data_IF_764650361706
#
_entry.id   IF_764650361706
#
_cell.length_a   1.000
_cell.length_b   1.000
_cell.length_c   1.000
_cell.angle_alpha   90.00
_cell.angle_beta   90.00
_cell.angle_gamma   90.00
#
_symmetry.space_group_name_H-M   'P 1'
#
loop_
_entity.id
_entity.type
_entity.pdbx_description
1 polymer ?
#
# COMPACT_ATOMS: atom_id res chain seq x y z
N UNK A 1 -12.19 17.11 -0.32
CA UNK A 1 -11.33 16.52 0.57
C UNK A 1 -10.62 15.47 -0.60
N UNK A 2 -9.33 15.41 -0.07
CA UNK A 2 -8.98 14.25 -0.82
C UNK A 2 -8.94 12.47 -0.41
N UNK A 3 -9.57 12.32 -1.44
CA UNK A 3 -9.62 10.79 -1.53
C UNK A 3 -8.69 9.39 -1.23
N UNK A 4 -8.42 8.73 -0.38
CA UNK A 4 -7.78 7.76 -0.01
C UNK A 4 -8.47 6.69 -0.41
N UNK A 5 -7.39 5.49 -1.27
CA UNK A 5 -7.65 3.87 -1.45
C UNK A 5 -6.96 3.47 -0.98
N UNK A 6 -7.19 1.94 -0.01
CA UNK A 6 -6.07 0.80 0.02
C UNK A 6 -6.43 -0.53 -0.29
N UNK A 7 -5.45 -0.67 -1.04
CA UNK A 7 -5.91 -2.49 -2.33
C UNK A 7 -4.70 -3.36 -1.35
N UNK A 8 -5.63 -4.38 -0.70
CA UNK A 8 -4.38 -5.08 -0.21
C UNK A 8 -4.81 -6.97 -0.59
N UNK A 9 -3.49 -7.73 -0.24
CA UNK A 9 -3.80 -9.21 -0.14
C UNK A 9 -3.28 -9.89 0.83
N UNK A 10 -3.89 -10.97 1.97
CA UNK A 10 -3.42 -11.60 2.84
C UNK A 10 -3.99 -12.91 2.88
N UNK A 11 -3.09 -13.59 2.91
CA UNK A 11 -3.38 -15.17 2.90
C UNK A 11 -3.33 -15.59 4.41
N UNK A 12 -2.48 -15.08 5.32
CA UNK A 12 -2.89 -15.79 6.77
C UNK A 12 -3.35 -14.48 7.57
N UNK A 13 -3.37 -13.85 7.39
CA UNK A 13 -4.09 -12.23 8.58
C UNK A 13 -2.67 -11.06 8.35
N UNK A 14 -1.89 -11.74 7.82
CA UNK A 14 -0.56 -10.43 8.63
C UNK A 14 -0.88 -9.12 7.62
N UNK A 15 -0.94 -8.83 6.74
CA UNK A 15 -1.02 -7.86 5.79
C UNK A 15 -2.55 -7.41 6.02
N UNK A 16 -3.09 -8.32 6.18
CA UNK A 16 -4.11 -7.04 7.01
C UNK A 16 -4.22 -6.96 8.01
N UNK A 17 -3.53 -7.28 9.04
CA UNK A 17 -3.34 -6.63 10.15
C UNK A 17 -2.81 -5.70 10.03
N UNK A 18 -1.48 -5.07 9.36
CA UNK A 18 -0.79 -4.49 9.09
C UNK A 18 -1.29 -3.11 7.95
N UNK A 19 -2.59 -3.89 7.24
CA UNK A 19 -3.65 -2.55 6.77
C UNK A 19 -4.69 -1.86 7.87
N UNK A 20 -5.17 -2.63 8.54
CA UNK A 20 -5.80 -2.22 9.41
C UNK A 20 -5.29 -1.10 10.59
N UNK A 21 -3.59 -1.28 10.90
CA UNK A 21 -3.18 -0.43 11.54
C UNK A 21 -2.69 0.91 10.77
N UNK A 22 -2.40 0.57 9.56
CA UNK A 22 -2.64 1.78 8.73
C UNK A 22 -3.26 2.92 8.29
N UNK A 23 -4.43 2.01 8.17
CA UNK A 23 -5.97 2.48 8.61
C UNK A 23 -6.45 3.37 9.38
N UNK A 24 -5.80 2.99 10.95
CA UNK A 24 -6.35 3.38 11.90
C UNK A 24 -5.86 5.00 11.96
N UNK A 25 -4.97 4.70 11.61
CA UNK A 25 -3.77 5.82 11.62
C UNK A 25 -3.96 7.16 10.75
N UNK A 26 -4.69 6.55 9.14
CA UNK A 26 -5.73 7.67 8.31
C UNK A 26 -6.47 8.30 8.40
N UNK A 27 -7.43 7.40 9.38
CA UNK A 27 -8.71 7.93 10.04
C UNK A 27 -8.85 8.90 11.11
N UNK A 28 -7.29 8.86 11.76
CA UNK A 28 -7.41 10.07 12.93
C UNK A 28 -6.69 11.08 12.78
N UNK A 29 -6.76 10.93 11.44
CA UNK A 29 -6.09 12.53 10.67
C UNK A 29 -7.35 12.93 10.12
N UNK A 30 -8.45 12.07 10.07
CA UNK A 30 -9.76 12.48 9.23
C UNK A 30 -9.91 12.32 8.19
N UNK A 31 -9.28 12.05 7.21
CA UNK A 31 -9.42 11.02 5.96
C UNK A 31 -10.42 10.17 6.14
N UNK A 32 -11.27 10.05 5.23
CA UNK A 32 -11.94 8.97 4.63
C UNK A 32 -11.09 7.87 3.76
N UNK A 33 -10.50 6.63 4.00
CA UNK A 33 -10.37 5.92 3.53
C UNK A 33 -11.00 4.63 2.93
N UNK A 34 -10.83 4.51 1.80
CA UNK A 34 -11.61 3.28 1.39
C UNK A 34 -10.83 2.13 1.41
N UNK A 35 -11.00 0.61 1.79
CA UNK A 35 -10.53 -0.19 1.86
C UNK A 35 -10.58 -0.98 1.33
N UNK A 36 -10.13 -1.89 0.08
CA UNK A 36 -10.72 -3.11 -0.20
C UNK A 36 -9.40 -4.31 -0.10
N UNK A 37 -9.91 -5.42 -0.12
CA UNK A 37 -9.45 -6.69 -0.70
C UNK A 37 -9.30 -6.57 -2.13
N UNK A 38 -7.72 -7.02 -3.09
CA UNK A 38 -7.36 -6.86 -4.18
C UNK A 38 -8.08 -7.47 -4.90
N UNK A 39 -8.82 -8.49 -4.77
CA UNK A 39 -10.10 -9.28 -5.56
C UNK A 39 -10.84 -8.61 -5.48
N UNK A 40 -11.76 -7.89 -4.84
CA UNK A 40 -13.04 -6.56 -4.67
C UNK A 40 -12.50 -5.26 -5.45
N UNK A 41 -11.25 -5.02 -5.20
CA UNK A 41 -10.99 -3.75 -6.47
C UNK A 41 -10.62 -4.18 -7.96
N UNK A 42 -11.05 -2.94 -8.36
CA UNK A 42 -10.62 -2.64 -9.89
C UNK A 42 -9.39 -1.66 -10.09
N UNK A 43 -8.41 -1.69 -11.02
CA UNK A 43 -7.26 -1.21 -10.97
C UNK A 43 -7.43 0.54 -11.27
N UNK A 44 -8.55 0.06 -12.51
CA UNK A 44 -8.95 1.68 -12.85
C UNK A 44 -9.17 2.71 -11.75
N UNK A 45 -9.71 2.35 -10.86
CA UNK A 45 -10.60 3.02 -9.93
C UNK A 45 -9.69 3.58 -9.04
N UNK A 46 -7.99 3.01 -9.14
CA UNK A 46 -7.00 4.32 -8.45
C UNK A 46 -6.67 5.35 -9.17
N UNK A 47 -7.26 5.47 -9.99
CA UNK A 47 -7.58 7.04 -11.23
C UNK A 47 -7.88 8.45 -10.53
N UNK A 48 -9.17 7.67 -9.86
CA UNK A 48 -10.28 8.64 -9.06
C UNK A 48 -9.88 8.96 -7.37
N UNK A 49 -8.70 8.43 -6.87
CA UNK A 49 -8.14 8.92 -5.61
C UNK A 49 -7.04 9.76 -5.71
N UNK A 50 -6.64 10.43 -4.94
CA UNK A 50 -5.21 11.41 -4.60
C UNK A 50 -4.09 10.64 -3.92
N UNK A 51 -4.52 9.83 -2.64
CA UNK A 51 -3.63 9.09 -2.19
C UNK A 51 -4.03 7.24 -2.46
N UNK A 52 -3.42 6.59 -2.42
CA UNK A 52 -3.16 5.36 -3.16
C UNK A 52 -1.85 4.04 -2.31
N UNK A 53 -2.48 3.60 -1.49
CA UNK A 53 -1.65 2.82 -0.66
C UNK A 53 -1.60 1.30 -1.30
N UNK A 54 -0.85 0.88 -1.90
CA UNK A 54 -0.98 -0.94 -1.93
C UNK A 54 -0.43 -2.04 -0.77
N UNK A 55 -1.21 -3.04 -0.58
CA UNK A 55 -0.56 -3.58 0.53
C UNK A 55 -0.73 -5.41 -0.25
N UNK A 56 0.83 -5.75 0.04
CA UNK A 56 1.11 -7.06 -0.13
C UNK A 56 2.35 -8.21 0.29
N UNK A 57 1.99 -9.18 0.50
CA UNK A 57 2.89 -10.38 1.53
C UNK A 57 3.73 -10.54 -0.05
N UNK A 58 4.84 -11.21 0.49
CA UNK A 58 5.52 -11.40 -1.17
C UNK A 58 5.33 -13.33 -1.21
N UNK A 59 5.05 -14.04 -2.36
CA UNK A 59 5.25 -15.41 -2.43
C UNK A 59 6.35 -16.19 -3.05
N UNK A 60 6.69 -17.48 -2.39
CA UNK A 60 7.44 -18.00 -3.21
C UNK A 60 9.04 -17.31 -3.11
N UNK A 61 9.92 -17.42 -4.29
CA UNK A 61 11.03 -16.82 -4.51
C UNK A 61 10.78 -14.96 -5.28
N UNK A 62 10.22 -14.72 -4.19
CA UNK A 62 10.07 -13.13 -4.34
C UNK A 62 8.87 -12.52 -5.07
N UNK A 63 8.03 -13.33 -5.36
CA UNK A 63 6.88 -12.88 -6.42
C UNK A 63 5.88 -12.08 -5.87
N UNK A 64 5.36 -11.69 -6.45
CA UNK A 64 3.42 -11.27 -5.58
C UNK A 64 2.70 -12.36 -5.78
N UNK A 65 1.70 -12.28 -4.81
CA UNK A 65 1.00 -13.26 -4.64
C UNK A 65 -0.34 -13.31 -6.36
N UNK A 66 -0.64 -14.45 -6.34
CA UNK A 66 -1.60 -14.74 -7.75
C UNK A 66 -2.39 -14.02 -7.71
N UNK A 67 -3.19 -13.62 -6.77
CA UNK A 67 -4.11 -12.86 -6.63
C UNK A 67 -4.46 -11.35 -6.85
N UNK A 68 -2.86 -11.17 -6.66
CA UNK A 68 -2.20 -9.42 -7.18
C UNK A 68 -1.86 -9.52 -8.06
N UNK A 69 -1.48 -10.60 -8.84
CA UNK A 69 -0.60 -10.39 -10.24
C UNK A 69 -1.90 -10.28 -11.38
N UNK A 70 -3.06 -9.99 -11.43
CA UNK A 70 -4.21 -10.04 -12.00
C UNK A 70 -4.63 -8.22 -11.69
N UNK A 71 -4.56 -7.59 -10.45
CA UNK A 71 -4.73 -5.93 -10.66
C UNK A 71 -3.06 -5.87 -10.63
N UNK A 72 -2.14 -6.28 -11.09
CA UNK A 72 -0.73 -5.74 -10.75
C UNK A 72 -0.81 -5.37 -12.96
N UNK A 73 -1.16 -6.75 -13.23
CA UNK A 73 -1.32 -6.05 -14.66
C UNK A 73 -1.95 -5.40 -15.33
N UNK A 74 -3.51 -5.54 -14.71
CA UNK A 74 -4.74 -4.17 -14.97
C UNK A 74 -4.09 -2.80 -14.58
N UNK A 75 -3.17 -2.49 -14.22
CA UNK A 75 -2.31 -1.25 -13.96
C UNK A 75 -1.87 -0.60 -14.85
N UNK A 76 -1.78 -1.93 -15.79
CA UNK A 76 -0.60 -1.18 -17.32
C UNK A 76 -1.71 -0.16 -17.72
N UNK A 77 -1.04 0.79 -18.21
CA UNK A 77 -1.37 1.64 -19.00
C UNK A 77 -2.05 2.69 -17.99
N UNK A 78 -2.46 2.88 -16.54
CA UNK A 78 -3.00 4.01 -16.21
C UNK A 78 -1.91 5.05 -15.70
N UNK A 79 -2.75 6.14 -15.97
CA UNK A 79 -1.90 7.58 -15.19
C UNK A 79 -2.30 8.02 -13.93
N UNK A 80 -1.41 7.34 -13.15
CA UNK A 80 -1.35 8.30 -11.76
C UNK A 80 -0.34 9.27 -11.73
N UNK A 81 -0.13 10.19 -12.46
CA UNK A 81 0.71 11.21 -12.30
C UNK A 81 0.06 12.46 -11.62
N UNK A 82 0.65 12.92 -10.59
CA UNK A 82 0.41 13.81 -9.46
C UNK A 82 -0.26 13.30 -8.37
N UNK A 83 -0.62 12.16 -8.36
CA UNK A 83 -1.40 11.06 -6.89
C UNK A 83 -0.34 10.60 -6.37
N UNK A 84 -0.38 11.24 -4.93
CA UNK A 84 0.91 10.25 -3.93
C UNK A 84 0.33 8.56 -3.94
N UNK A 85 1.29 8.27 -3.51
CA UNK A 85 1.25 6.52 -3.21
C UNK A 85 2.80 6.15 -2.20
N UNK A 86 2.01 4.53 -1.58
CA UNK A 86 2.84 4.26 -0.56
C UNK A 86 2.47 2.60 -0.66
N UNK A 87 3.51 1.50 -0.46
CA UNK A 87 3.46 0.05 -0.36
C UNK A 87 3.80 0.12 1.34
N UNK A 88 2.91 -1.44 1.20
CA UNK A 88 3.22 -2.32 2.44
C UNK A 88 3.50 -3.31 2.39
N UNK A 89 4.05 -4.74 3.37
CA UNK A 89 3.58 -5.94 3.55
C UNK A 89 4.14 -6.23 4.68
N UNK A 90 3.65 -7.62 4.57
CA UNK A 90 4.12 -8.57 5.52
C UNK A 90 4.96 -9.56 4.59
N UNK A 91 6.43 -9.91 5.29
CA UNK A 91 7.39 -10.34 5.60
C UNK A 91 8.08 -11.52 6.09
N UNK A 92 9.03 -12.03 5.61
CA UNK A 92 9.07 -13.03 6.43
C UNK A 92 11.01 -13.27 5.86
N UNK A 93 11.62 -12.70 6.65
CA UNK A 93 13.10 -13.23 6.66
C UNK A 93 14.06 -14.72 6.83
N UNK A 94 13.07 -15.51 7.04
CA UNK A 94 13.34 -16.80 6.63
C UNK A 94 13.85 -16.44 4.85
N UNK A 95 13.13 -16.18 4.00
CA UNK A 95 13.31 -16.17 2.76
C UNK A 95 14.62 -15.47 2.39
N UNK A 96 14.91 -15.69 1.40
CA UNK A 96 16.33 -14.29 1.09
C UNK A 96 15.58 -13.58 0.21
N UNK A 97 14.45 -13.17 -0.31
CA UNK A 97 14.19 -11.80 -1.03
C UNK A 97 12.89 -11.24 0.31
N UNK A 98 13.40 -10.35 1.27
CA UNK A 98 12.95 -9.66 2.13
C UNK A 98 12.21 -8.61 1.27
N UNK A 99 10.80 -9.12 1.15
CA UNK A 99 9.45 -8.16 1.00
C UNK A 99 9.93 -7.71 -0.50
N UNK A 100 10.14 -8.32 -1.46
CA UNK A 100 10.28 -7.81 -2.99
C UNK A 100 8.83 -7.87 -3.18
N UNK A 101 7.81 -8.22 -2.74
CA UNK A 101 6.33 -7.77 -3.30
C UNK A 101 5.88 -6.25 -2.68
N UNK A 102 6.67 -5.64 -2.21
CA UNK A 102 6.65 -3.97 -1.81
C UNK A 102 7.25 -3.35 -3.07
N UNK A 103 8.56 -3.77 -3.06
CA UNK A 103 9.46 -3.25 -3.78
C UNK A 103 9.45 -3.28 -5.49
N UNK A 104 7.94 -4.33 -5.82
CA UNK A 104 7.96 -4.66 -6.91
C UNK A 104 6.76 -3.47 -7.25
N UNK A 105 6.00 -3.38 -6.51
CA UNK A 105 5.18 -2.26 -5.91
C UNK A 105 5.08 -1.08 -6.40
N UNK A 106 6.00 -0.69 -5.44
CA UNK A 106 6.62 0.79 -5.81
C UNK A 106 7.09 0.59 -7.48
N UNK A 107 8.33 0.13 -7.66
CA UNK A 107 8.63 0.31 -9.05
C UNK A 107 7.24 0.44 -10.20
N UNK A 108 6.26 -0.19 -9.78
CA UNK A 108 4.88 0.10 -11.06
C UNK A 108 4.22 0.95 -11.04
N UNK A 109 3.84 1.65 -9.31
CA UNK A 109 3.55 2.89 -9.11
C UNK A 109 4.22 3.88 -9.75
N UNK A 110 5.81 3.91 -9.68
CA UNK A 110 6.14 4.89 -9.99
C UNK A 110 6.64 5.10 -11.99
N UNK A 111 6.47 3.15 -12.12
CA UNK A 111 6.67 3.43 -14.11
C UNK A 111 5.34 3.80 -14.24
N UNK A 112 4.34 3.77 -13.77
CA UNK A 112 2.59 4.61 -14.02
C UNK A 112 2.42 6.00 -13.58
N UNK A 113 3.54 6.52 -12.94
CA UNK A 113 3.68 8.20 -12.69
C UNK A 113 3.12 8.44 -11.41
N UNK A 114 2.99 7.51 -10.89
CA UNK A 114 2.70 8.27 -9.25
C UNK A 114 4.25 8.25 -8.23
N UNK A 115 3.91 9.15 -7.38
CA UNK A 115 4.64 9.84 -6.69
C UNK A 115 4.60 8.70 -5.29
N UNK A 116 5.34 7.81 -5.32
CA UNK A 116 5.62 7.22 -3.56
C UNK A 116 6.64 8.18 -3.05
N UNK A 117 5.93 8.77 -1.71
CA UNK A 117 6.08 9.64 -1.02
C UNK A 117 7.10 9.07 0.26
N UNK A 118 6.51 7.78 0.41
CA UNK A 118 7.23 7.46 1.78
C UNK A 118 8.04 5.56 1.18
N UNK A 119 9.11 5.49 1.87
CA UNK A 119 9.75 4.05 1.88
C UNK A 119 8.88 3.13 2.28
N UNK A 120 8.92 1.87 1.51
CA UNK A 120 8.29 0.34 1.43
C UNK A 120 8.08 0.10 3.45
N UNK A 121 7.22 0.06 3.28
CA UNK A 121 6.59 -0.69 5.26
C UNK A 121 6.49 -2.19 4.99
N UNK A 122 8.17 -2.56 5.33
CA UNK A 122 8.00 -4.36 5.38
C UNK A 122 8.27 -4.44 6.70
N UNK A 123 7.18 -5.69 7.61
CA UNK A 123 6.86 -5.87 8.55
C UNK A 123 7.13 -7.80 8.52
N UNK A 124 8.13 -8.08 9.70
CA UNK A 124 8.30 -9.38 9.66
C UNK A 124 6.90 -10.13 10.52
N UNK A 125 6.55 -10.92 9.67
CA UNK A 125 4.86 -11.59 9.88
C UNK A 125 4.31 -10.99 10.33
N UNK A 126 3.48 -10.98 11.43
CA UNK A 126 2.42 -9.91 12.41
C UNK A 126 2.88 -9.33 12.79
N UNK A 127 2.15 -7.87 13.22
CA UNK A 127 3.04 -6.59 13.48
C UNK A 127 2.96 -6.75 15.25
N UNK A 128 3.86 -6.39 15.79
CA UNK A 128 4.19 -6.43 17.26
C UNK A 128 3.39 -5.27 17.54
N UNK A 129 3.10 -4.85 18.76
CA UNK A 129 2.20 -3.85 19.44
C UNK A 129 3.35 -2.47 19.34
N UNK A 130 3.95 -2.83 19.05
CA UNK A 130 5.19 -1.44 18.49
C UNK A 130 4.98 -1.32 17.42
N UNK A 131 5.04 -2.26 16.44
CA UNK A 131 4.98 -2.02 15.04
C UNK A 131 3.55 -1.73 14.46
N UNK A 132 2.39 -2.43 15.55
CA UNK A 132 1.17 -1.35 15.43
C UNK A 132 1.61 -0.02 15.63
N UNK A 133 2.00 0.66 16.15
CA UNK A 133 1.67 2.22 16.42
C UNK A 133 2.88 2.73 15.22
N UNK A 134 4.10 2.03 14.36
CA UNK A 134 5.04 1.90 13.69
C UNK A 134 3.90 1.74 11.69
N UNK A 135 3.21 1.34 11.85
CA UNK A 135 2.39 0.89 10.94
C UNK A 135 0.92 2.50 11.29
N UNK A 136 0.65 2.76 12.56
CA UNK A 136 -0.53 4.07 11.87
C UNK A 136 0.32 5.13 12.14
N UNK A 137 1.77 5.50 12.77
CA UNK A 137 2.68 6.61 12.27
C UNK A 137 3.07 6.23 10.80
N UNK A 138 2.96 5.47 10.18
CA UNK A 138 2.74 5.60 8.71
C UNK A 138 1.43 6.14 7.84
N UNK A 139 0.71 5.49 8.16
CA UNK A 139 -0.69 6.01 8.04
C UNK A 139 -0.59 7.69 7.81
N UNK A 140 -0.26 8.67 9.17
CA UNK A 140 0.07 9.86 9.62
C UNK A 140 0.53 10.27 8.67
N UNK A 141 1.87 10.11 8.14
CA UNK A 141 2.54 10.42 7.41
C UNK A 141 2.61 10.61 5.93
N UNK A 142 1.69 9.19 5.74
CA UNK A 142 1.17 9.27 4.31
C UNK A 142 0.63 10.63 4.23
N UNK A 143 -0.89 10.56 5.05
CA UNK A 143 -1.64 11.54 4.90
C UNK A 143 -1.20 13.29 4.82
N UNK A 144 -0.24 13.65 5.83
CA UNK A 144 0.49 14.58 5.63
C UNK A 144 1.57 14.78 4.47
N UNK A 145 2.12 14.06 3.94
CA UNK A 145 2.78 13.84 2.72
C UNK A 145 1.83 14.38 1.46
N UNK A 146 0.53 13.98 1.33
CA UNK A 146 -0.60 14.16 0.21
C UNK A 146 -1.00 15.62 0.38
N UNK A 147 -1.53 15.82 1.83
CA UNK A 147 -2.06 16.92 1.91
C UNK A 147 -0.94 18.54 1.79
N UNK A 148 0.39 18.08 2.20
CA UNK A 148 1.38 19.32 2.12
C UNK A 148 1.90 19.71 0.70
N UNK A 149 1.17 18.71 -0.30
CA UNK A 149 1.66 19.15 -1.73
C UNK A 149 0.43 19.71 -2.50
N UNK A 150 -0.42 20.17 -1.78
CA UNK A 150 -1.96 20.58 -2.38
C UNK A 150 -1.48 22.32 -1.75
N UNK A 151 -0.62 22.82 -1.09
CA UNK A 151 -0.59 24.16 -0.67
C UNK A 151 0.46 24.79 -1.47
N UNK A 152 1.13 24.26 -2.58
CA UNK A 152 2.13 25.08 -3.71
C UNK A 152 1.18 25.13 -4.77
#
# INVERSE_FOLDING_TARGET
MAKFIMVYTSMTGNTEEIANAIAEGIQEEGIDLEVKEVLDADAKELEEYEGILLGAYTWGDGELPDDFLDFYDDMDGLDLSGKKAAVFGSCDSNYEKYGAAVDILIDKLKEIGADVILEGLKIELAPTNEEREKCKNFGKRFVQGVLETEEC
#
